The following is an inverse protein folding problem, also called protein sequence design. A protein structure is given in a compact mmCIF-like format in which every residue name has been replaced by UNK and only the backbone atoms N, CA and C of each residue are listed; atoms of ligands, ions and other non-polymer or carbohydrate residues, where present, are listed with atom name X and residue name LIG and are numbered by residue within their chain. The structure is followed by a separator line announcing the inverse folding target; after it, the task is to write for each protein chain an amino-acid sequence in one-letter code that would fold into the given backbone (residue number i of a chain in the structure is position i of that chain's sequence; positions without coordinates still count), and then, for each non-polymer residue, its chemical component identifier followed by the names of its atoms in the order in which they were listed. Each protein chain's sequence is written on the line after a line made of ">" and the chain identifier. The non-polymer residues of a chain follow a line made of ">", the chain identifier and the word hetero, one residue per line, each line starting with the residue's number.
data_IF_528044057691
#
_entry.id   IF_528044057691
#
_cell.length_a   1.000
_cell.length_b   1.000
_cell.length_c   1.000
_cell.angle_alpha   90.00
_cell.angle_beta   90.00
_cell.angle_gamma   90.00
#
_symmetry.space_group_name_H-M   'P 1'
#
loop_
_entity.id
_entity.type
_entity.pdbx_description
1 polymer ?
#
# COMPACT_ATOMS: atom_id res chain seq x y z
N UNK A 1 22.30 -7.44 -18.87
CA UNK A 1 21.45 -6.47 -18.89
C UNK A 1 22.09 -5.23 -18.03
N UNK A 2 21.47 -4.05 -18.63
CA UNK A 2 22.30 -2.80 -17.90
C UNK A 2 21.46 -2.85 -16.45
N UNK A 3 22.26 -2.32 -15.77
CA UNK A 3 21.57 -2.29 -14.10
C UNK A 3 21.62 -0.79 -13.43
N UNK A 4 20.81 -0.21 -12.93
CA UNK A 4 21.10 1.34 -12.17
C UNK A 4 21.21 0.77 -10.58
N UNK A 5 22.19 1.50 -10.71
CA UNK A 5 23.16 1.37 -9.37
C UNK A 5 23.24 2.44 -8.19
N UNK A 6 22.74 2.72 -7.22
CA UNK A 6 23.07 4.13 -5.87
C UNK A 6 23.24 3.52 -4.72
N UNK A 7 23.56 4.44 -4.26
CA UNK A 7 24.25 4.01 -2.69
C UNK A 7 22.81 4.09 -2.37
N UNK A 8 22.78 3.04 -1.17
CA UNK A 8 21.87 2.75 -0.34
C UNK A 8 20.70 1.66 -0.73
N UNK A 9 20.98 1.55 -2.21
CA UNK A 9 20.34 0.36 -3.02
C UNK A 9 19.91 -0.79 -2.04
N UNK A 10 20.35 -1.37 -1.31
CA UNK A 10 20.94 -2.76 -0.77
C UNK A 10 20.16 -2.90 0.37
N UNK A 11 20.06 -1.44 1.02
CA UNK A 11 19.45 -1.70 2.28
C UNK A 11 17.59 -1.59 2.24
N UNK A 12 17.01 -1.22 1.23
CA UNK A 12 15.97 -1.37 0.45
C UNK A 12 15.35 -1.96 0.05
N UNK A 13 16.16 -2.74 -1.19
CA UNK A 13 15.33 -3.60 -1.82
C UNK A 13 15.22 -4.97 -0.84
N UNK A 14 13.90 -5.27 -1.02
CA UNK A 14 13.46 -6.39 -0.16
C UNK A 14 12.78 -5.68 1.28
N UNK A 15 13.00 -4.32 1.72
CA UNK A 15 12.37 -3.80 2.59
C UNK A 15 11.02 -3.85 3.18
N UNK A 16 10.17 -3.84 1.76
CA UNK A 16 8.81 -4.23 1.86
C UNK A 16 8.58 -5.89 2.82
N UNK A 17 9.33 -6.90 2.46
CA UNK A 17 9.13 -7.77 3.08
C UNK A 17 9.33 -7.91 5.09
N UNK A 18 10.22 -6.88 5.35
CA UNK A 18 9.86 -6.29 6.94
C UNK A 18 8.60 -5.55 7.61
N UNK A 19 7.73 -5.22 6.61
CA UNK A 19 6.94 -4.46 6.72
C UNK A 19 5.88 -5.58 7.27
N UNK A 20 5.46 -5.45 8.53
CA UNK A 20 4.36 -6.36 8.64
C UNK A 20 3.02 -5.78 8.19
N UNK A 21 2.20 -7.30 7.70
CA UNK A 21 0.79 -7.14 7.89
C UNK A 21 0.06 -6.33 8.38
N UNK A 22 -0.82 -5.60 8.05
CA UNK A 22 -2.26 -5.49 9.46
C UNK A 22 -3.46 -5.04 8.61
N UNK A 23 -4.80 -5.58 9.34
CA UNK A 23 -6.20 -5.57 9.18
C UNK A 23 -6.82 -4.30 9.02
N UNK A 24 -7.36 -3.94 7.97
CA UNK A 24 -7.92 -2.34 8.00
C UNK A 24 -9.36 -2.48 9.34
N UNK A 25 -9.11 -1.57 9.84
CA UNK A 25 -10.47 -0.89 11.01
C UNK A 25 -11.11 -0.59 10.68
N UNK A 26 -12.53 -0.98 10.39
CA UNK A 26 -13.33 0.43 9.71
C UNK A 26 -13.93 1.04 10.91
N UNK A 27 -13.83 2.51 10.86
CA UNK A 27 -13.70 3.77 11.22
C UNK A 27 -15.33 4.50 11.24
N UNK A 28 -16.39 3.85 11.68
CA UNK A 28 -17.74 4.38 11.27
C UNK A 28 -18.23 5.84 11.94
N UNK A 29 -17.80 6.14 12.87
CA UNK A 29 -17.45 7.85 12.47
C UNK A 29 -16.65 8.66 11.58
N UNK A 30 -16.28 7.80 10.71
CA UNK A 30 -16.09 8.73 9.28
C UNK A 30 -16.25 7.74 8.34
N UNK A 31 -17.06 7.01 8.73
CA UNK A 31 -18.21 6.61 6.92
C UNK A 31 -19.00 7.17 6.10
N UNK A 32 -19.69 7.37 5.50
CA UNK A 32 -20.91 7.70 5.13
C UNK A 32 -21.66 7.14 3.94
N UNK A 33 -22.99 6.72 4.18
CA UNK A 33 -23.15 5.62 3.27
C UNK A 33 -23.11 4.16 2.89
N UNK A 34 -23.57 3.67 2.15
CA UNK A 34 -23.48 2.02 1.89
C UNK A 34 -22.42 2.22 0.53
N UNK A 35 -20.96 2.63 0.34
CA UNK A 35 -20.30 2.86 -0.75
C UNK A 35 -18.74 1.88 -0.70
N UNK A 36 -18.56 1.50 -1.86
CA UNK A 36 -17.22 0.82 -2.33
C UNK A 36 -15.53 1.60 -2.05
N UNK A 37 -16.04 2.53 -2.11
CA UNK A 37 -15.33 3.62 -1.95
C UNK A 37 -14.15 3.47 -0.39
N UNK A 38 -12.98 3.58 -0.33
CA UNK A 38 -11.79 3.45 0.72
C UNK A 38 -11.16 4.80 0.97
N UNK A 39 -11.08 5.13 1.84
CA UNK A 39 -10.33 6.06 2.77
C UNK A 39 -9.45 5.53 3.63
N UNK A 40 -8.08 5.18 3.61
CA UNK A 40 -7.03 4.22 4.28
C UNK A 40 -6.42 5.50 4.85
N UNK A 41 -6.52 5.70 6.30
CA UNK A 41 -5.58 6.89 7.40
C UNK A 41 -4.44 5.36 7.68
N UNK A 42 -2.76 5.75 7.41
CA UNK A 42 -1.82 5.17 7.97
C UNK A 42 -0.55 5.28 6.76
N UNK A 43 0.78 4.48 7.65
CA UNK A 43 2.07 4.64 6.25
C UNK A 43 0.92 3.96 4.85
N UNK A 44 1.56 4.11 4.28
CA UNK A 44 0.92 3.86 2.60
C UNK A 44 1.65 2.36 2.38
N UNK A 45 3.22 1.91 2.73
CA UNK A 45 3.56 0.76 2.74
C UNK A 45 2.84 -0.46 3.39
N UNK A 46 2.36 -0.35 4.68
CA UNK A 46 1.78 -0.64 5.37
C UNK A 46 -0.07 -0.57 4.78
N UNK A 47 -0.36 0.34 4.27
CA UNK A 47 -1.98 0.35 3.49
C UNK A 47 -1.86 -0.86 2.52
N UNK A 48 -0.47 -0.62 1.64
CA UNK A 48 -0.61 -1.53 0.30
C UNK A 48 -0.89 -2.83 0.49
N UNK A 49 -0.07 -2.96 1.39
CA UNK A 49 0.22 -4.72 2.37
C UNK A 49 -1.11 -4.86 2.49
N UNK A 50 -1.92 -4.76 3.40
CA UNK A 50 -3.27 -4.42 3.86
C UNK A 50 -4.21 -5.16 2.50
N UNK A 51 -4.12 -4.54 1.33
CA UNK A 51 -4.77 -4.69 0.53
C UNK A 51 -4.73 -5.51 -0.24
N UNK A 52 -3.12 -6.31 -0.68
CA UNK A 52 -2.74 -6.98 -1.64
C UNK A 52 -3.78 -8.31 -1.85
N UNK A 53 -4.80 -8.61 -0.67
CA UNK A 53 -5.46 -10.37 -0.77
C UNK A 53 -6.71 -9.84 -1.18
N UNK A 54 -7.40 -8.42 -1.36
CA UNK A 54 -8.11 -8.05 -2.24
C UNK A 54 -8.43 -7.89 -3.92
N UNK A 55 -6.85 -6.97 -4.04
CA UNK A 55 -6.36 -5.91 -4.43
C UNK A 55 -5.55 -6.22 -5.58
N UNK A 56 -5.15 -6.93 -5.29
CA UNK A 56 -3.58 -7.65 -6.59
C UNK A 56 -4.51 -8.09 -7.90
N UNK A 57 -3.72 -7.39 -8.94
CA UNK A 57 -3.94 -7.45 -10.53
C UNK A 57 -5.55 -6.85 -10.75
N UNK A 58 -6.14 -5.85 -9.41
CA UNK A 58 -7.31 -5.13 -9.85
C UNK A 58 -7.46 -3.99 -9.78
N UNK A 59 -6.51 -3.22 -9.56
CA UNK A 59 -6.38 -2.00 -9.62
C UNK A 59 -6.08 -1.68 -11.37
N UNK A 60 -6.60 -0.78 -11.74
CA UNK A 60 -7.09 -0.05 -13.74
C UNK A 60 -5.98 0.85 -13.38
N UNK A 61 -5.81 1.95 -12.60
CA UNK A 61 -4.56 2.91 -12.22
C UNK A 61 -4.47 3.42 -11.47
N UNK A 62 -3.33 4.19 -11.03
CA UNK A 62 -2.56 4.39 -9.71
C UNK A 62 -2.13 5.71 -10.42
N UNK A 63 -2.47 6.90 -9.73
CA UNK A 63 -1.77 7.93 -9.49
C UNK A 63 -1.18 8.02 -8.14
N UNK A 64 0.12 8.83 -7.99
CA UNK A 64 0.55 9.31 -6.64
C UNK A 64 1.47 11.09 -7.13
N UNK A 65 1.40 11.49 -6.11
CA UNK A 65 2.32 12.95 -6.24
C UNK A 65 3.13 12.37 -5.04
N UNK A 66 4.80 12.12 -5.00
CA UNK A 66 5.24 11.63 -4.13
C UNK A 66 6.06 12.63 -3.10
#
# INVERSE_FOLDING_TARGET
>A
MPTLNWIGKEAVVGHDKDVKFRLLKKVKTYSVGDSQNLIIKGDNLEGLKALMPYYIGKVKCIYIDP
#
